data_IF_566360483704
#
_entry.id   IF_566360483704
#
_cell.length_a   1.000
_cell.length_b   1.000
_cell.length_c   1.000
_cell.angle_alpha   90.00
_cell.angle_beta   90.00
_cell.angle_gamma   90.00
#
_symmetry.space_group_name_H-M   'P 1'
#
loop_
_entity.id
_entity.type
_entity.pdbx_description
1 polymer ?
#
# COMPACT_ATOMS: atom_id res chain seq x y z
N UNK A 1 16.25 3.63 -7.14
CA UNK A 1 16.39 5.43 -7.61
C UNK A 1 16.73 5.54 -9.14
N UNK A 2 17.34 4.98 -9.94
CA UNK A 2 17.11 5.54 -11.21
C UNK A 2 15.90 5.91 -11.86
N UNK A 3 14.97 5.05 -11.70
CA UNK A 3 13.97 5.32 -12.48
C UNK A 3 13.19 6.43 -11.95
N UNK A 4 12.92 6.41 -10.69
CA UNK A 4 12.32 7.79 -9.59
C UNK A 4 12.96 9.01 -10.45
N UNK A 5 14.64 9.27 -10.74
CA UNK A 5 15.00 10.60 -10.71
C UNK A 5 14.68 10.51 -13.17
N UNK A 6 14.38 9.32 -13.54
CA UNK A 6 14.49 9.43 -14.70
C UNK A 6 13.19 10.29 -15.01
N UNK A 7 12.12 9.30 -14.24
CA UNK A 7 10.75 10.16 -14.67
C UNK A 7 10.28 11.63 -13.39
N UNK A 8 11.16 11.97 -13.41
CA UNK A 8 11.46 13.34 -12.39
C UNK A 8 10.43 13.39 -11.56
N UNK A 9 10.31 12.06 -10.46
CA UNK A 9 9.60 11.74 -9.39
C UNK A 9 8.12 11.29 -9.57
N UNK A 10 7.88 11.07 -10.95
CA UNK A 10 6.28 11.32 -11.11
C UNK A 10 6.00 9.76 -11.08
N UNK A 11 5.16 9.48 -10.00
CA UNK A 11 5.09 7.58 -9.53
C UNK A 11 4.32 7.00 -10.68
N UNK A 12 3.17 7.75 -10.99
CA UNK A 12 2.68 7.11 -11.99
C UNK A 12 3.19 6.57 -13.25
N UNK A 13 4.45 7.21 -13.33
CA UNK A 13 5.28 7.10 -14.85
C UNK A 13 6.35 5.95 -14.21
N UNK A 14 6.58 5.59 -13.03
CA UNK A 14 7.45 4.80 -12.34
C UNK A 14 6.53 3.55 -12.14
N UNK A 15 5.19 3.44 -11.96
CA UNK A 15 4.67 2.58 -11.91
C UNK A 15 4.48 1.84 -13.75
N UNK A 16 4.60 2.43 -14.41
CA UNK A 16 4.22 1.72 -15.87
C UNK A 16 5.82 1.41 -16.02
N UNK A 17 6.68 2.07 -15.62
CA UNK A 17 8.33 1.66 -16.07
C UNK A 17 8.60 0.61 -15.88
N UNK A 18 7.91 0.27 -13.77
CA UNK A 18 8.37 -0.72 -13.14
C UNK A 18 7.59 -2.08 -13.33
N UNK A 19 6.42 -1.57 -13.98
CA UNK A 19 5.52 -2.72 -14.59
C UNK A 19 4.77 -2.90 -12.76
N UNK A 20 4.92 -2.43 -11.52
CA UNK A 20 4.07 -2.71 -9.97
C UNK A 20 3.45 -1.54 -9.97
N UNK A 21 2.49 -1.72 -8.91
CA UNK A 21 0.94 -0.94 -8.27
C UNK A 21 1.89 0.49 -8.13
N UNK A 22 0.83 1.02 -7.84
CA UNK A 22 1.22 2.70 -6.90
C UNK A 22 1.42 2.18 -5.44
N UNK A 23 1.03 1.69 -4.50
CA UNK A 23 1.44 1.46 -3.73
C UNK A 23 2.71 0.70 -3.10
N UNK A 24 3.27 -0.36 -4.01
CA UNK A 24 4.36 -0.91 -3.93
C UNK A 24 5.33 0.02 -4.50
N UNK A 25 4.98 1.00 -5.47
CA UNK A 25 6.27 2.27 -5.34
C UNK A 25 6.38 3.23 -4.15
N UNK A 26 5.15 3.36 -3.87
CA UNK A 26 5.06 4.45 -2.57
C UNK A 26 5.74 3.66 -1.70
N UNK A 27 5.56 2.32 -1.39
CA UNK A 27 6.34 1.50 0.47
C UNK A 27 8.18 1.78 -0.11
N UNK A 28 8.24 1.39 -1.51
CA UNK A 28 9.46 1.22 -1.92
C UNK A 28 10.56 2.54 -1.45
N UNK A 29 9.55 3.88 -1.84
CA UNK A 29 10.40 5.43 -1.55
C UNK A 29 9.96 5.16 0.12
N UNK A 30 8.84 5.02 0.48
CA UNK A 30 8.98 4.77 2.27
C UNK A 30 10.30 4.44 3.10
N UNK A 31 10.62 3.23 2.20
CA UNK A 31 11.58 2.46 2.66
C UNK A 31 12.91 3.02 2.80
N UNK A 32 12.86 3.62 1.80
CA UNK A 32 14.90 4.85 1.28
C UNK A 32 14.05 5.80 1.99
N UNK A 33 13.37 6.80 2.09
CA UNK A 33 12.85 7.52 3.26
C UNK A 33 13.84 7.04 4.74
N UNK A 34 13.32 6.26 4.73
CA UNK A 34 13.72 5.60 6.43
C UNK A 34 14.62 5.15 6.52
N UNK A 35 15.40 4.44 5.37
CA UNK A 35 16.76 3.99 5.17
C UNK A 35 17.93 5.22 5.42
N UNK A 36 17.29 6.39 4.73
CA UNK A 36 18.09 7.62 4.79
C UNK A 36 17.42 8.63 6.42
N UNK A 37 17.35 7.83 7.32
CA UNK A 37 16.96 8.49 8.27
C UNK A 37 16.26 9.26 8.82
N UNK A 38 14.81 9.60 7.68
CA UNK A 38 14.17 10.59 7.94
C UNK A 38 13.08 9.83 8.42
N UNK A 39 12.06 10.07 9.49
CA UNK A 39 10.85 9.42 10.11
C UNK A 39 10.10 9.95 9.32
N UNK A 40 9.62 8.71 8.26
CA UNK A 40 7.99 8.76 7.57
C UNK A 40 6.80 8.63 8.96
N UNK A 41 6.89 9.76 9.23
CA UNK A 41 5.23 9.57 10.46
C UNK A 41 4.16 9.14 9.30
N UNK A 42 3.71 8.26 10.02
CA UNK A 42 2.33 7.13 8.62
C UNK A 42 1.42 8.48 8.99
N UNK A 43 1.66 9.67 9.29
CA UNK A 43 0.93 11.05 9.04
C UNK A 43 0.75 10.98 7.08
N UNK A 44 0.06 10.38 6.13
CA UNK A 44 -0.85 10.88 5.08
C UNK A 44 -1.27 9.82 5.29
N UNK A 45 -2.66 9.72 6.25
CA UNK A 45 -4.45 9.08 5.91
C UNK A 45 -4.53 9.51 4.49
N UNK A 46 -4.03 8.34 3.05
CA UNK A 46 -4.54 8.49 1.70
C UNK A 46 -5.68 7.53 1.52
N UNK A 47 -6.58 7.35 1.07
CA UNK A 47 -7.57 6.22 1.19
C UNK A 47 -7.03 5.37 0.84
N UNK A 48 -5.54 4.80 0.06
CA UNK A 48 -5.27 3.53 -0.30
C UNK A 48 -4.66 3.05 0.98
N UNK A 49 -3.69 3.67 1.51
CA UNK A 49 -3.14 3.27 2.88
C UNK A 49 -4.01 2.79 4.11
N UNK A 50 -5.31 3.08 4.07
CA UNK A 50 -6.33 3.15 4.94
C UNK A 50 -6.57 1.72 4.50
N UNK A 51 -6.93 1.74 3.06
CA UNK A 51 -7.34 0.16 2.29
C UNK A 51 -6.37 -0.91 2.57
N UNK A 52 -5.20 -0.71 2.58
CA UNK A 52 -4.46 -2.05 2.76
C UNK A 52 -4.44 -2.44 3.78
N UNK A 53 -4.47 -1.47 5.23
CA UNK A 53 -4.29 -1.68 6.25
C UNK A 53 -5.53 -2.28 6.28
N UNK A 54 -6.80 -1.99 6.34
CA UNK A 54 -8.19 -2.34 6.55
C UNK A 54 -8.25 -4.03 5.62
N UNK A 55 -7.38 -4.15 4.48
CA UNK A 55 -7.41 -5.41 4.12
C UNK A 55 -6.32 -6.66 5.10
N UNK A 56 -5.49 -6.26 5.30
CA UNK A 56 -4.24 -7.15 6.28
C UNK A 56 -5.04 -6.99 7.83
N UNK A 57 -6.12 -5.98 8.19
CA UNK A 57 -6.73 -6.42 9.33
C UNK A 57 -7.95 -7.58 9.34
N UNK A 58 -8.45 -7.22 7.72
CA UNK A 58 -9.78 -8.09 7.62
C UNK A 58 -8.46 -9.82 7.18
N UNK A 59 -7.37 -10.05 6.60
CA UNK A 59 -7.29 -11.53 6.63
C UNK A 59 -6.53 -11.80 8.17
N UNK A 60 -6.25 -11.39 9.29
CA UNK A 60 -5.62 -11.19 10.27
C UNK A 60 -6.85 -12.19 10.94
N UNK A 61 -8.27 -11.08 11.38
CA UNK A 61 -9.06 -11.88 11.54
C UNK A 61 -9.73 -13.57 10.93
N UNK A 62 -9.47 -13.58 9.58
CA UNK A 62 -9.94 -15.06 8.93
C UNK A 62 -8.77 -15.93 9.46
N UNK A 63 -7.66 -15.81 9.56
CA UNK A 63 -6.76 -16.39 10.01
C UNK A 63 -6.81 -16.95 11.61
N UNK A 64 -7.16 -15.76 12.31
CA UNK A 64 -8.02 -16.16 13.57
C UNK A 64 -9.42 -16.77 14.04
N UNK A 65 -9.86 -17.13 12.41
CA UNK A 65 -11.08 -17.76 12.39
C UNK A 65 -12.30 -16.70 13.18
N UNK A 66 -12.12 -15.57 13.36
CA UNK A 66 -13.29 -14.62 13.90
C UNK A 66 -13.76 -14.38 12.86
N UNK A 67 -13.62 -14.52 11.62
CA UNK A 67 -14.56 -14.39 10.43
C UNK A 67 -14.51 -15.39 9.53
N UNK A 68 -15.41 -15.56 8.64
CA UNK A 68 -15.50 -16.58 7.47
C UNK A 68 -15.26 -16.00 6.37
N UNK A 69 -14.58 -17.09 5.00
CA UNK A 69 -14.15 -16.67 3.99
C UNK A 69 -15.01 -15.93 3.27
N UNK A 70 -16.63 -16.15 3.01
CA UNK A 70 -17.84 -15.36 2.84
C UNK A 70 -17.75 -14.14 3.43
N UNK A 71 -17.40 -13.72 4.14
CA UNK A 71 -17.51 -12.68 5.77
C UNK A 71 -15.96 -11.77 4.95
N UNK A 72 -15.41 -12.29 4.96
CA UNK A 72 -13.96 -11.94 4.47
C UNK A 72 -14.12 -11.25 3.19
N UNK A 73 -14.36 -12.04 2.47
CA UNK A 73 -14.50 -11.86 1.00
C UNK A 73 -15.87 -10.39 0.64
N UNK A 74 -16.72 -10.57 1.62
CA UNK A 74 -17.69 -9.11 1.59
C UNK A 74 -16.96 -7.83 1.86
N UNK A 75 -16.44 -8.23 3.13
CA UNK A 75 -15.60 -6.41 3.73
C UNK A 75 -14.59 -6.14 2.58
N UNK A 76 -13.61 -7.00 1.70
CA UNK A 76 -12.84 -6.75 1.17
C UNK A 76 -13.30 -6.10 -0.09
N UNK A 77 -14.76 -6.51 -0.72
CA UNK A 77 -15.70 -5.86 -1.52
C UNK A 77 -15.77 -4.62 -1.02
N UNK A 78 -16.29 -4.17 0.11
CA UNK A 78 -16.94 -3.09 0.81
C UNK A 78 -16.01 -1.96 1.01
N UNK A 79 -14.74 -2.65 1.30
CA UNK A 79 -13.61 -1.21 1.13
C UNK A 79 -12.84 -1.30 -0.17
N UNK A 80 -13.78 -1.66 -1.35
CA UNK A 80 -13.25 -1.21 -2.73
C UNK A 80 -13.84 -0.04 -3.53
N UNK A 81 -15.04 0.53 -2.83
CA UNK A 81 -15.99 1.51 -2.99
C UNK A 81 -16.08 2.96 -2.82
#
# INVERSE_FOLDING_TARGET
MEVFLKVRGNIREMEKELSISYPTVRNRLDHIVEALGYQTSPATETPAATEDSQRKQILSKLDEGAITVEEALKLIQASKK
#
